data_IF_908297662489
#
_entry.id   IF_908297662489
#
_cell.length_a   1.000
_cell.length_b   1.000
_cell.length_c   1.000
_cell.angle_alpha   90.00
_cell.angle_beta   90.00
_cell.angle_gamma   90.00
#
_symmetry.space_group_name_H-M   'P 1'
#
loop_
_entity.id
_entity.type
_entity.pdbx_description
1 polymer ?
#
# COMPACT_ATOMS: atom_id res chain seq x y z
N UNK A 1 -13.67 6.57 -0.14
CA UNK A 1 -12.50 6.96 -0.86
C UNK A 1 -12.51 6.03 -2.23
N UNK A 2 -13.36 4.78 -2.17
CA UNK A 2 -13.03 3.93 -2.43
C UNK A 2 -13.01 4.04 -4.22
N UNK A 3 -12.32 3.37 -5.01
CA UNK A 3 -11.94 3.92 -6.27
C UNK A 3 -11.23 4.97 -6.56
N UNK A 4 -10.61 5.80 -5.81
CA UNK A 4 -9.91 6.78 -5.87
C UNK A 4 -8.14 6.64 -6.55
N UNK A 5 -7.92 6.47 -7.70
CA UNK A 5 -6.31 6.64 -8.04
C UNK A 5 -5.64 7.17 -7.23
N UNK A 6 -4.19 6.83 -6.80
CA UNK A 6 -3.32 7.08 -6.23
C UNK A 6 -1.81 6.39 -6.47
N UNK A 7 -0.50 6.94 -6.40
CA UNK A 7 0.78 5.82 -6.86
C UNK A 7 1.67 6.60 -5.85
N UNK A 8 2.11 5.42 -5.65
CA UNK A 8 3.76 5.86 -4.04
C UNK A 8 5.03 5.34 -4.94
N UNK A 9 5.73 6.23 -4.74
CA UNK A 9 7.33 6.21 -4.85
C UNK A 9 8.14 5.61 -3.51
N UNK A 10 8.44 4.46 -3.48
CA UNK A 10 9.47 4.02 -2.33
C UNK A 10 10.38 4.18 -2.64
N UNK A 11 11.14 5.58 -2.28
CA UNK A 11 12.81 5.49 -2.00
C UNK A 11 13.68 4.61 -1.19
N UNK A 12 14.40 3.93 -1.52
CA UNK A 12 14.67 2.79 -0.22
C UNK A 12 16.35 3.39 0.10
N UNK A 13 16.67 3.25 1.53
CA UNK A 13 18.00 3.81 2.09
C UNK A 13 18.53 2.84 2.75
N UNK A 14 20.30 2.89 2.60
CA UNK A 14 20.97 2.02 3.50
C UNK A 14 21.04 3.00 4.48
N UNK A 15 20.52 2.63 6.12
CA UNK A 15 20.60 3.19 7.51
C UNK A 15 21.17 2.13 7.86
N UNK A 16 21.97 2.57 9.13
CA UNK A 16 22.55 1.96 10.22
C UNK A 16 21.55 0.62 10.82
N UNK A 17 20.77 0.54 10.88
CA UNK A 17 19.76 -0.75 11.13
C UNK A 17 19.16 -1.51 10.09
N UNK A 18 19.78 -1.03 8.74
CA UNK A 18 19.37 -2.53 7.68
C UNK A 18 18.92 -1.25 6.78
N UNK A 19 17.67 -1.38 5.93
CA UNK A 19 17.18 -0.97 4.52
C UNK A 19 15.92 -0.44 4.94
N UNK A 20 15.63 0.77 4.69
CA UNK A 20 14.23 1.34 4.72
C UNK A 20 13.72 2.22 3.82
N UNK A 21 12.94 2.40 3.83
CA UNK A 21 11.86 2.87 2.38
C UNK A 21 11.10 3.97 2.70
N UNK A 22 11.30 5.18 2.43
CA UNK A 22 10.81 6.54 2.19
C UNK A 22 9.46 6.44 1.44
N UNK A 23 8.38 6.10 1.87
CA UNK A 23 7.39 6.19 0.89
C UNK A 23 6.28 7.88 0.79
N UNK A 24 6.63 8.41 -0.52
CA UNK A 24 6.27 9.15 -1.07
C UNK A 24 4.61 9.05 -1.78
N UNK A 25 3.75 9.77 -1.95
CA UNK A 25 2.14 9.39 -2.33
C UNK A 25 1.63 10.20 -2.62
N UNK A 26 0.72 10.05 -3.86
CA UNK A 26 0.05 11.33 -3.96
C UNK A 26 -1.44 11.54 -3.54
N UNK A 27 -1.72 10.98 -2.44
CA UNK A 27 -2.73 10.73 -1.60
C UNK A 27 -3.66 12.26 -1.18
N UNK A 28 -4.41 12.58 -1.88
CA UNK A 28 -5.32 14.13 -1.58
C UNK A 28 -4.45 15.56 -1.84
N UNK A 29 -3.77 14.78 -2.90
CA UNK A 29 -3.13 15.88 -3.78
C UNK A 29 -2.92 15.62 -5.43
N UNK A 30 -3.39 14.51 -5.79
CA UNK A 30 -3.38 14.26 -6.95
C UNK A 30 -3.85 12.77 -7.10
N UNK A 31 -4.29 12.64 -8.26
CA UNK A 31 -4.70 11.27 -8.93
C UNK A 31 -3.89 10.49 -10.03
N UNK A 32 -2.57 10.98 -9.79
CA UNK A 32 -1.50 9.91 -9.77
C UNK A 32 -1.10 10.26 -11.64
N UNK A 33 -1.38 11.34 -12.13
CA UNK A 33 -2.04 10.84 -13.69
C UNK A 33 -1.07 9.80 -14.77
N UNK A 34 -1.85 9.21 -15.44
CA UNK A 34 -1.01 7.96 -16.07
C UNK A 34 0.24 8.53 -16.72
N UNK A 35 -0.44 9.76 -17.64
CA UNK A 35 1.02 10.13 -18.86
C UNK A 35 2.19 10.70 -17.81
N UNK A 36 2.10 11.08 -16.98
CA UNK A 36 3.25 11.35 -16.37
C UNK A 36 3.99 9.98 -15.24
N UNK A 37 3.00 9.14 -14.57
CA UNK A 37 3.10 8.11 -14.31
C UNK A 37 4.46 6.97 -14.67
N UNK A 38 3.92 6.59 -16.07
CA UNK A 38 4.69 5.85 -16.88
C UNK A 38 5.41 6.43 -17.39
N UNK A 39 5.78 7.83 -17.22
CA UNK A 39 7.42 8.61 -17.88
C UNK A 39 8.27 8.74 -16.84
N UNK A 40 7.86 7.89 -15.86
CA UNK A 40 8.71 8.09 -13.89
C UNK A 40 9.93 7.06 -14.29
N UNK A 41 10.96 7.27 -14.27
CA UNK A 41 11.78 6.61 -14.56
C UNK A 41 13.03 6.32 -12.60
N UNK A 42 12.82 5.10 -12.47
CA UNK A 42 13.37 4.82 -11.03
C UNK A 42 14.81 4.87 -10.56
N UNK A 43 15.55 4.52 -11.74
CA UNK A 43 17.06 4.67 -11.80
C UNK A 43 17.37 6.40 -11.54
N UNK A 44 17.27 6.91 -12.20
CA UNK A 44 17.19 8.83 -12.06
C UNK A 44 16.57 9.38 -10.46
N UNK A 45 15.26 8.81 -10.45
CA UNK A 45 15.05 9.27 -8.99
C UNK A 45 15.84 8.64 -7.59
N UNK A 46 15.97 7.60 -8.02
CA UNK A 46 17.20 7.02 -6.96
C UNK A 46 18.21 8.02 -7.06
N UNK A 47 18.87 7.96 -7.74
CA UNK A 47 20.13 8.69 -8.08
C UNK A 47 20.05 10.13 -7.44
N UNK A 48 18.90 10.97 -7.73
CA UNK A 48 18.53 12.21 -7.53
C UNK A 48 18.16 12.51 -5.80
N UNK A 49 17.55 11.20 -5.28
CA UNK A 49 17.26 11.44 -4.21
C UNK A 49 18.26 10.91 -3.46
N UNK A 50 19.57 10.24 -3.43
CA UNK A 50 20.33 10.09 -3.02
C UNK A 50 20.20 8.53 -2.42
N UNK A 51 19.14 7.62 -3.30
CA UNK A 51 18.23 6.49 -2.60
C UNK A 51 19.53 5.09 -2.68
N UNK A 52 19.31 4.01 -2.58
CA UNK A 52 20.12 2.92 -2.83
C UNK A 52 19.25 2.38 -4.62
N UNK A 53 17.49 2.36 -4.38
CA UNK A 53 17.01 1.87 -5.55
C UNK A 53 15.72 2.56 -4.92
N UNK A 54 15.08 2.99 -6.07
CA UNK A 54 13.32 2.88 -6.23
C UNK A 54 12.45 2.22 -6.62
N UNK A 55 11.53 1.90 -5.27
CA UNK A 55 10.50 1.24 -6.00
C UNK A 55 8.99 2.39 -6.41
N UNK A 56 8.76 2.12 -7.98
CA UNK A 56 7.72 2.77 -8.35
C UNK A 56 6.32 1.63 -7.88
N UNK A 57 5.46 2.10 -6.85
CA UNK A 57 4.27 1.11 -6.12
C UNK A 57 2.81 1.16 -6.37
N UNK A 58 2.57 0.75 -7.84
CA UNK A 58 1.46 1.56 -8.16
C UNK A 58 0.81 1.41 -9.80
N UNK A 59 0.03 1.86 -10.62
CA UNK A 59 -0.84 2.51 -10.19
C UNK A 59 -1.63 1.78 -8.85
N UNK A 60 -2.65 2.83 -8.13
CA UNK A 60 -3.34 2.05 -7.02
C UNK A 60 -4.89 2.39 -7.24
N UNK A 61 -5.49 1.81 -6.52
CA UNK A 61 -7.44 2.18 -6.26
C UNK A 61 -7.55 2.23 -5.13
N UNK A 62 -7.81 3.12 -4.39
CA UNK A 62 -8.81 2.24 -2.75
C UNK A 62 -9.65 1.43 -2.34
N UNK A 63 -9.37 0.73 -1.77
CA UNK A 63 -10.85 0.05 -1.54
C UNK A 63 -11.33 0.08 -0.14
N UNK A 64 -10.87 1.22 0.66
CA UNK A 64 -11.33 1.97 2.14
C UNK A 64 -12.04 2.99 1.81
N UNK A 65 -13.10 3.02 2.28
CA UNK A 65 -14.05 4.18 2.45
C UNK A 65 -13.36 5.46 2.89
N UNK A 66 -12.85 5.58 4.25
CA UNK A 66 -12.03 7.07 4.12
C UNK A 66 -10.61 6.30 5.08
N UNK A 67 -9.64 7.65 5.02
CA UNK A 67 -8.35 7.44 6.02
C UNK A 67 -8.40 9.01 7.42
N UNK A 68 -7.57 8.61 7.87
CA UNK A 68 -7.28 9.81 8.83
C UNK A 68 -5.78 9.73 8.84
N UNK A 69 -5.30 10.66 9.36
CA UNK A 69 -3.66 10.71 9.97
C UNK A 69 -3.81 11.56 11.04
N UNK A 70 -2.82 11.12 11.94
CA UNK A 70 -2.31 11.79 13.44
C UNK A 70 -1.62 13.05 12.72
N UNK A 71 -2.64 14.16 13.48
CA UNK A 71 -1.45 15.32 13.25
C UNK A 71 -0.61 15.12 13.90
N UNK A 72 0.45 15.21 12.98
CA UNK A 72 1.62 15.97 13.28
C UNK A 72 1.99 17.11 13.46
N UNK A 73 2.97 17.86 14.21
CA UNK A 73 3.19 19.34 14.22
C UNK A 73 4.42 19.68 13.56
N UNK A 74 4.76 18.82 12.45
CA UNK A 74 5.72 19.14 11.58
C UNK A 74 4.96 19.21 10.00
N UNK A 75 5.96 20.42 9.85
CA UNK A 75 5.37 20.21 7.82
C UNK A 75 5.76 19.18 6.90
N UNK A 76 5.21 18.83 6.31
CA UNK A 76 4.83 17.99 5.37
C UNK A 76 6.13 17.72 4.55
N UNK A 77 6.62 16.90 4.49
CA UNK A 77 8.06 16.45 3.14
C UNK A 77 6.90 16.08 1.54
N UNK A 78 6.87 17.41 1.15
CA UNK A 78 6.41 17.47 0.03
C UNK A 78 8.05 17.28 -1.00
N UNK A 79 7.57 16.39 -1.93
CA UNK A 79 8.39 15.85 -3.31
C UNK A 79 8.17 16.33 -4.30
N UNK A 80 8.19 16.45 -6.12
CA UNK A 80 7.55 16.57 -7.25
C UNK A 80 8.71 15.48 -7.68
N UNK A 81 7.86 13.96 -8.51
CA UNK A 81 8.54 13.57 -9.02
C UNK A 81 7.72 13.51 -10.54
N UNK A 82 8.89 14.15 -11.63
CA UNK A 82 8.05 14.28 -12.95
C UNK A 82 6.67 14.66 -13.29
N UNK A 83 6.66 16.18 -12.49
CA UNK A 83 5.58 17.04 -12.48
C UNK A 83 4.21 16.65 -11.19
N UNK A 84 4.73 14.90 -10.87
CA UNK A 84 3.82 14.99 -9.60
C UNK A 84 3.90 15.28 -8.28
N UNK A 85 3.06 16.41 -7.46
CA UNK A 85 3.10 16.37 -6.55
C UNK A 85 3.23 15.39 -5.69
N UNK A 86 3.76 15.00 -4.33
CA UNK A 86 3.73 13.85 -3.35
C UNK A 86 4.43 14.09 -1.82
N UNK A 87 3.49 13.85 -1.28
CA UNK A 87 3.73 14.21 -0.01
C UNK A 87 4.33 12.58 1.09
N UNK A 88 5.49 12.56 1.73
CA UNK A 88 6.11 11.62 2.69
C UNK A 88 4.89 10.72 3.83
N UNK A 89 4.01 9.97 2.82
CA UNK A 89 2.98 9.65 4.04
C UNK A 89 3.38 8.13 4.79
N UNK A 90 4.29 7.47 4.58
CA UNK A 90 5.19 6.27 5.38
C UNK A 90 6.75 6.32 5.56
N UNK A 91 7.22 5.82 6.32
CA UNK A 91 8.06 4.55 6.58
C UNK A 91 8.29 3.24 6.58
N UNK A 92 8.66 2.73 5.43
CA UNK A 92 8.73 1.31 5.19
C UNK A 92 9.86 0.49 6.19
N UNK A 93 10.27 -0.23 6.89
CA UNK A 93 11.20 -1.24 7.54
C UNK A 93 11.34 -2.28 7.14
N UNK A 94 12.37 -2.25 6.41
CA UNK A 94 12.68 -3.43 5.47
C UNK A 94 14.02 -4.03 6.09
N UNK A 95 14.30 -3.49 6.89
CA UNK A 95 15.69 -4.53 7.76
C UNK A 95 16.94 -4.69 7.38
N UNK A 96 17.74 -5.78 7.59
CA UNK A 96 19.47 -5.85 6.71
C UNK A 96 18.94 -7.20 6.15
N UNK A 97 18.11 -8.36 6.00
CA UNK A 97 17.68 -8.64 5.47
C UNK A 97 16.38 -8.75 4.91
N UNK A 98 15.56 -8.05 3.96
CA UNK A 98 14.44 -7.74 3.27
C UNK A 98 13.58 -9.08 2.88
N UNK A 99 12.19 -9.39 3.39
CA UNK A 99 11.78 -10.49 2.72
C UNK A 99 11.36 -10.17 1.78
N UNK A 100 11.79 -10.08 0.62
CA UNK A 100 10.96 -9.56 -0.76
C UNK A 100 10.09 -10.28 -1.35
N UNK A 101 8.72 -10.10 -1.62
CA UNK A 101 7.77 -10.72 -2.79
C UNK A 101 6.83 -11.00 -2.03
N UNK A 102 5.76 -11.77 -2.62
CA UNK A 102 4.26 -11.43 -2.12
C UNK A 102 4.33 -12.30 -1.17
N UNK A 103 2.87 -12.01 -0.11
CA UNK A 103 2.82 -12.77 1.28
C UNK A 103 3.38 -13.05 2.19
N UNK A 104 4.53 -11.89 2.11
CA UNK A 104 5.48 -11.49 3.04
C UNK A 104 4.76 -10.28 3.71
N UNK A 105 5.01 -10.30 4.97
CA UNK A 105 4.67 -9.08 6.31
C UNK A 105 5.94 -7.98 6.02
N UNK A 106 5.28 -6.70 5.99
CA UNK A 106 6.02 -5.38 6.41
C UNK A 106 5.82 -4.87 7.04
N UNK A 107 6.66 -4.24 7.91
CA UNK A 107 6.15 -3.00 9.28
C UNK A 107 6.24 -1.35 8.10
N UNK A 108 5.07 -1.33 8.27
CA UNK A 108 4.95 0.23 8.11
C UNK A 108 4.07 1.54 8.71
N UNK A 109 5.54 2.02 8.99
CA UNK A 109 4.62 3.60 10.16
C UNK A 109 4.32 4.32 9.14
N UNK A 110 3.01 4.39 9.19
CA UNK A 110 2.56 5.57 8.70
C UNK A 110 1.05 5.85 8.94
N UNK A 111 1.28 6.37 10.93
CA UNK A 111 0.13 6.65 11.32
C UNK A 111 -0.97 6.88 11.46
N UNK A 112 -1.83 6.37 10.86
CA UNK A 112 -2.77 6.78 10.07
C UNK A 112 -3.85 5.69 10.38
N UNK A 113 -5.22 5.76 10.11
CA UNK A 113 -6.54 4.97 10.68
C UNK A 113 -6.82 4.97 9.33
N UNK A 114 -7.35 3.95 8.63
CA UNK A 114 -8.10 3.61 7.85
C UNK A 114 -9.48 2.90 8.15
N UNK A 115 -10.73 3.47 7.44
CA UNK A 115 -12.33 2.97 7.65
C UNK A 115 -12.70 2.09 6.81
N UNK A 116 -13.26 0.83 7.04
CA UNK A 116 -13.90 0.44 6.01
C UNK A 116 -15.50 0.36 6.40
N UNK A 117 -16.44 0.68 5.90
CA UNK A 117 -18.11 1.18 5.89
C UNK A 117 -18.63 -0.08 6.28
N UNK A 118 -19.78 -0.15 7.92
CA UNK A 118 -20.32 -1.37 7.69
C UNK A 118 -21.38 -1.49 6.04
N UNK A 119 -21.95 -2.53 5.68
CA UNK A 119 -22.74 -2.50 4.53
C UNK A 119 -21.27 -2.72 2.93
N UNK A 120 -20.65 -2.23 3.31
CA UNK A 120 -19.34 -2.97 2.56
C UNK A 120 -18.42 -3.70 2.36
N UNK A 121 -18.12 -4.42 1.17
CA UNK A 121 -17.92 -5.61 0.97
C UNK A 121 -16.07 -4.88 1.22
N UNK A 122 -15.59 -6.41 1.60
CA UNK A 122 -13.82 -6.19 1.83
C UNK A 122 -13.57 -7.74 1.47
N UNK A 123 -12.58 -7.55 1.07
CA UNK A 123 -11.17 -8.68 0.97
C UNK A 123 -10.55 -8.85 1.36
N UNK A 124 -10.34 -10.08 1.57
CA UNK A 124 -9.70 -10.84 2.73
C UNK A 124 -8.57 -11.79 2.25
N UNK A 125 -7.30 -11.42 2.92
CA UNK A 125 -5.94 -12.75 2.56
C UNK A 125 -6.12 -13.15 3.96
N UNK A 126 -6.28 -14.42 4.13
CA UNK A 126 -6.75 -15.38 5.76
C UNK A 126 -5.86 -16.66 5.30
N UNK A 127 -4.26 -16.49 6.13
CA UNK A 127 -3.10 -16.97 6.32
C UNK A 127 -3.61 -18.18 7.64
N UNK A 128 -2.76 -18.97 7.53
CA UNK A 128 -2.72 -20.05 8.05
C UNK A 128 -3.31 -20.21 9.49
N UNK A 129 -2.60 -19.26 10.27
CA UNK A 129 -2.46 -19.33 11.53
C UNK A 129 -4.32 -18.27 11.96
N UNK A 130 -5.18 -18.10 10.47
CA UNK A 130 -6.51 -17.87 10.62
C UNK A 130 -6.25 -15.93 10.79
N UNK A 131 -5.29 -15.39 10.95
CA UNK A 131 -5.00 -13.95 10.48
C UNK A 131 -5.79 -13.62 8.91
N UNK A 132 -6.70 -12.30 9.32
CA UNK A 132 -7.16 -12.02 7.76
C UNK A 132 -6.84 -10.50 7.81
N UNK A 133 -5.83 -10.52 6.83
CA UNK A 133 -5.69 -9.36 6.54
C UNK A 133 -6.28 -8.77 5.11
N UNK A 134 -6.89 -7.47 5.24
CA UNK A 134 -8.09 -6.90 4.84
C UNK A 134 -7.54 -6.05 3.79
N UNK A 135 -7.54 -5.79 2.38
CA UNK A 135 -7.35 -5.28 1.26
C UNK A 135 -7.61 -4.10 1.05
N UNK A 136 -6.61 -3.04 1.57
CA UNK A 136 -6.38 -1.59 1.43
C UNK A 136 -6.30 -1.02 0.42
N UNK A 137 -5.80 -1.57 -0.86
CA UNK A 137 -5.89 -1.11 -2.14
C UNK A 137 -5.65 -2.58 -3.09
N UNK A 138 -6.44 -2.01 -4.47
CA UNK A 138 -6.00 -2.95 -5.75
C UNK A 138 -4.43 -2.18 -6.69
N UNK A 139 -3.79 -2.87 -7.10
CA UNK A 139 -3.10 -2.78 -7.95
C UNK A 139 -3.13 -2.84 -9.41
N UNK A 140 -3.20 -1.87 -10.24
CA UNK A 140 -2.85 -2.17 -12.31
C UNK A 140 -2.27 -1.87 -12.22
N UNK A 141 -0.82 -1.90 -11.60
CA UNK A 141 0.72 -1.78 -12.31
C UNK A 141 0.91 -2.99 -12.60
N UNK A 142 0.80 -4.02 -12.01
CA UNK A 142 1.09 -5.60 -12.95
C UNK A 142 0.76 -6.20 -13.73
N UNK A 143 -1.00 -6.12 -13.36
CA UNK A 143 -2.23 -6.14 -14.09
C UNK A 143 -3.02 -5.45 -14.47
N UNK A 144 -2.80 -4.95 -15.83
CA UNK A 144 -3.55 -3.27 -15.91
C UNK A 144 -5.20 -3.68 -16.18
N UNK A 145 -5.43 -5.31 -16.23
CA UNK A 145 -7.01 -5.45 -16.57
C UNK A 145 -7.77 -5.66 -15.04
N UNK A 146 -6.82 -5.49 -13.84
CA UNK A 146 -7.63 -5.59 -12.27
C UNK A 146 -8.53 -4.31 -12.37
N UNK A 147 -9.65 -4.59 -11.90
CA UNK A 147 -10.68 -4.04 -11.49
C UNK A 147 -11.77 -4.31 -10.43
N UNK A 148 -12.28 -3.23 -9.55
CA UNK A 148 -13.28 -3.61 -8.46
C UNK A 148 -13.88 -4.94 -8.25
N UNK A 149 -14.19 -5.00 -9.85
CA UNK A 149 -15.56 -6.07 -10.15
C UNK A 149 -14.76 -7.35 -10.10
N UNK A 150 -12.86 -7.65 -10.26
CA UNK A 150 -12.30 -8.57 -10.89
C UNK A 150 -12.07 -9.59 -9.19
N UNK A 151 -12.35 -8.68 -8.27
CA UNK A 151 -11.86 -9.28 -6.64
C UNK A 151 -12.84 -10.05 -6.22
N UNK A 152 -14.17 -9.80 -6.71
CA UNK A 152 -14.81 -11.27 -6.32
C UNK A 152 -14.58 -12.66 -6.60
N UNK A 153 -13.95 -12.62 -7.87
CA UNK A 153 -13.42 -13.96 -8.02
C UNK A 153 -11.64 -14.27 -8.36
N UNK A 154 -10.72 -13.25 -7.51
CA UNK A 154 -9.59 -12.69 -7.43
C UNK A 154 -8.51 -14.30 -7.26
N UNK A 155 -9.58 -14.95 -5.75
CA UNK A 155 -9.24 -15.69 -5.01
C UNK A 155 -8.44 -16.89 -6.05
N UNK A 156 -9.26 -17.12 -7.14
CA UNK A 156 -8.71 -18.00 -8.34
C UNK A 156 -7.94 -17.95 -8.83
N UNK A 157 -7.26 -16.95 -9.27
CA UNK A 157 -6.25 -16.70 -9.58
C UNK A 157 -4.66 -15.96 -8.93
N UNK A 158 -5.15 -16.45 -7.72
CA UNK A 158 -3.78 -16.02 -6.81
C UNK A 158 -2.72 -17.34 -6.42
N UNK A 159 -1.60 -16.98 -6.63
CA UNK A 159 -0.78 -17.98 -6.37
C UNK A 159 -0.63 -18.04 -5.21
N UNK A 160 -1.41 -17.99 -4.20
CA UNK A 160 -1.47 -18.42 -2.56
C UNK A 160 -0.46 -18.80 -2.16
N UNK A 161 0.55 -19.11 -0.98
CA UNK A 161 1.01 -20.05 -0.21
C UNK A 161 0.43 -21.10 0.49
N UNK A 162 0.45 -22.32 0.42
CA UNK A 162 -0.04 -23.67 1.21
C UNK A 162 -0.71 -22.80 2.51
N UNK A 163 -1.96 -23.88 2.64
CA UNK A 163 -2.81 -22.76 3.96
C UNK A 163 -3.19 -21.94 4.06
N UNK A 164 -3.02 -20.68 2.86
CA UNK A 164 -3.89 -19.54 2.93
C UNK A 164 -5.27 -19.82 2.28
N UNK A 165 -5.60 -18.86 2.06
CA UNK A 165 -7.18 -18.79 1.80
C UNK A 165 -7.57 -17.01 1.23
N UNK A 166 -8.23 -17.14 0.58
CA UNK A 166 -8.71 -15.62 -0.06
C UNK A 166 -10.29 -16.02 0.26
N UNK A 167 -10.84 -15.06 1.14
CA UNK A 167 -12.80 -14.35 0.95
C UNK A 167 -12.99 -13.39 0.62
N UNK A 168 -14.02 -13.13 -0.06
CA UNK A 168 -15.01 -11.60 0.70
C UNK A 168 -16.02 -11.97 1.03
N UNK A 169 -16.19 -10.43 1.85
CA UNK A 169 -17.49 -10.68 2.89
C UNK A 169 -17.77 -9.37 3.11
N UNK A 170 -19.40 -9.10 3.48
CA UNK A 170 -19.90 -7.49 3.09
C UNK A 170 -19.72 -7.49 5.25
N UNK A 171 -19.24 -6.53 5.44
CA UNK A 171 -18.95 -5.74 6.66
C UNK A 171 -20.38 -5.78 7.69
N UNK A 172 -20.83 -6.64 8.48
CA UNK A 172 -21.96 -5.93 9.68
C UNK A 172 -21.62 -4.88 10.09
N UNK A 173 -20.45 -4.50 10.71
CA UNK A 173 -20.08 -3.16 11.62
C UNK A 173 -19.07 -2.77 10.90
N UNK A 174 -18.83 -1.20 11.10
CA UNK A 174 -17.47 -1.06 10.78
C UNK A 174 -16.49 -1.64 11.14
N UNK A 175 -15.28 -1.75 10.57
CA UNK A 175 -14.00 -1.92 10.76
C UNK A 175 -13.13 -1.09 10.78
N UNK A 176 -12.49 -0.69 11.98
CA UNK A 176 -11.38 0.67 11.92
C UNK A 176 -9.71 -0.12 12.01
N UNK A 177 -8.92 0.14 11.01
CA UNK A 177 -7.87 -0.15 11.26
C UNK A 177 -6.92 1.12 11.71
N UNK A 178 -6.35 1.08 13.41
CA UNK A 178 -6.28 2.26 13.46
C UNK A 178 -4.56 1.90 14.06
N UNK A 179 -3.67 2.62 13.18
CA UNK A 179 -2.34 2.41 13.69
C UNK A 179 -1.63 4.02 13.52
N UNK A 180 -2.30 4.58 14.49
CA UNK A 180 -1.60 6.34 15.07
C UNK A 180 -0.56 5.88 15.96
N UNK A 181 -0.65 4.60 16.37
CA UNK A 181 0.08 5.03 17.79
C UNK A 181 1.07 3.11 17.76
N UNK A 182 0.81 2.61 16.78
CA UNK A 182 1.47 1.60 16.79
C UNK A 182 1.67 1.15 15.20
N UNK A 183 2.63 0.48 15.10
CA UNK A 183 3.40 0.46 13.55
C UNK A 183 2.07 -0.72 12.65
N UNK A 184 1.81 -0.56 11.34
CA UNK A 184 0.98 -1.69 10.90
C UNK A 184 1.55 -2.95 10.32
N UNK A 185 1.24 -3.79 10.32
CA UNK A 185 1.31 -5.02 9.33
C UNK A 185 0.79 -4.98 7.95
N UNK A 186 1.72 -4.74 7.03
CA UNK A 186 0.62 -4.86 5.26
C UNK A 186 2.18 -5.60 4.93
N UNK A 187 0.76 -6.48 3.73
CA UNK A 187 1.91 -7.25 3.09
C UNK A 187 1.16 -7.38 1.18
N UNK A 188 1.93 -7.86 0.56
CA UNK A 188 1.02 -7.55 -1.16
C UNK A 188 0.85 -8.91 -1.75
N UNK A 189 -0.02 -9.12 -2.70
CA UNK A 189 -0.28 -10.43 -3.28
C UNK A 189 0.88 -10.23 -4.58
N UNK A 190 0.80 -11.15 -5.66
CA UNK A 190 1.60 -11.42 -6.40
C UNK A 190 1.10 -10.15 -7.42
N UNK A 191 0.13 -9.92 -8.06
CA UNK A 191 -0.91 -8.72 -8.75
C UNK A 191 -0.21 -7.12 -7.71
N UNK A 192 0.56 -7.33 -6.84
CA UNK A 192 0.80 -5.98 -5.73
C UNK A 192 -0.49 -5.47 -5.34
N UNK A 193 -1.61 -6.09 -5.34
CA UNK A 193 -2.92 -5.61 -3.94
C UNK A 193 -2.02 -5.95 -2.62
N UNK A 194 -2.02 -4.68 -2.21
CA UNK A 194 -2.17 -4.43 -0.84
C UNK A 194 -3.21 -4.63 0.19
N UNK A 195 -2.77 -5.32 1.27
CA UNK A 195 -3.70 -5.55 2.36
C UNK A 195 -2.94 -5.33 3.49
N UNK A 196 -4.00 -5.04 5.06
CA UNK A 196 -3.78 -4.85 5.82
C UNK A 196 -3.90 -5.64 7.18
N UNK A 197 -3.64 -5.55 7.78
CA UNK A 197 -3.67 -6.59 9.07
C UNK A 197 -4.70 -5.54 10.18
N UNK A 198 -5.94 -5.81 10.27
CA UNK A 198 -6.55 -5.17 11.72
C UNK A 198 -6.11 -5.42 13.03
N UNK A 199 -5.91 -4.41 13.54
CA UNK A 199 -5.46 -4.45 15.17
C UNK A 199 -6.24 -5.02 15.90
#
# INVERSE_FOLDING_TARGET
MRGVRYGEVLAVYLRDHGLEAEVFGTQLLNDCPQELWETLDAPTIAAEMGAVMVKLNGPRYWTLDGFGTKLAPMEPIMREFNGIMMRRIAVVELGAEPKLGPYNGMKVNRQAIFFFDAGQTVHELVDPDGLAYVMQALCVGVDPTMSVDSLDTLGERLAMPEGWSYRSRVLTEDLVVDTTATVATVLQDEFENSYTLPS
#
